data_IF_067201503562
#
_entry.id   IF_067201503562
#
_cell.length_a   1.000
_cell.length_b   1.000
_cell.length_c   1.000
_cell.angle_alpha   90.00
_cell.angle_beta   90.00
_cell.angle_gamma   90.00
#
_symmetry.space_group_name_H-M   'P 1'
#
loop_
_entity.id
_entity.type
_entity.pdbx_description
1 polymer ?
#
# COMPACT_ATOMS: atom_id res chain seq x y z
N UNK A 1 1.76 1.43 11.62
CA UNK A 1 2.63 1.59 11.35
C UNK A 1 3.41 1.14 9.70
N UNK A 2 2.08 0.89 8.56
CA UNK A 2 2.28 0.09 7.48
C UNK A 2 2.96 1.35 6.16
N UNK A 3 2.18 2.36 6.14
CA UNK A 3 2.30 3.10 5.26
C UNK A 3 3.95 3.41 5.23
N UNK A 4 4.89 3.69 5.77
CA UNK A 4 5.68 4.01 5.41
C UNK A 4 6.66 3.17 4.49
N UNK A 5 6.28 1.43 4.47
CA UNK A 5 6.61 0.36 4.24
C UNK A 5 6.13 0.10 2.78
N UNK A 6 4.41 0.88 2.12
CA UNK A 6 4.41 0.49 1.51
C UNK A 6 5.18 0.47 -0.39
N UNK A 7 6.43 1.20 -0.36
CA UNK A 7 7.56 1.26 -1.20
C UNK A 7 8.39 0.48 -1.32
N UNK A 8 8.01 -0.65 -0.32
CA UNK A 8 8.70 -1.99 -0.67
C UNK A 8 8.50 -3.18 -0.51
N UNK A 9 6.97 -3.22 -0.60
CA UNK A 9 5.65 -3.81 -0.85
C UNK A 9 5.30 -4.12 -2.42
N UNK A 10 5.36 -5.21 -3.76
CA UNK A 10 4.95 -4.87 -4.85
C UNK A 10 3.09 -5.33 -4.67
N UNK A 11 2.92 -4.73 -5.51
CA UNK A 11 0.96 -4.28 -5.51
C UNK A 11 0.60 -4.16 -4.23
N UNK A 12 1.39 -3.22 -3.68
CA UNK A 12 0.52 -2.87 -1.95
C UNK A 12 -0.80 -2.71 -2.33
N UNK A 13 -1.35 -1.83 -3.30
CA UNK A 13 -2.65 -1.50 -3.54
C UNK A 13 -3.85 -2.66 -3.24
N UNK A 14 -3.58 -3.51 -4.08
CA UNK A 14 -3.98 -4.95 -4.29
C UNK A 14 -4.62 -5.44 -2.93
N UNK A 15 -3.00 -5.71 -2.09
CA UNK A 15 -3.50 -5.95 -0.46
C UNK A 15 -3.69 -5.77 -0.07
N UNK A 16 -4.05 -4.11 0.54
CA UNK A 16 -4.14 -3.21 0.82
C UNK A 16 -5.95 -2.68 0.84
N UNK A 17 -6.28 -3.04 -0.47
CA UNK A 17 -7.41 -2.54 -1.04
C UNK A 17 -8.86 -3.19 -0.45
N UNK A 18 -8.68 -4.76 0.27
CA UNK A 18 -9.41 -4.60 1.33
C UNK A 18 -9.42 -4.18 2.65
N UNK A 19 -8.37 -3.96 3.32
CA UNK A 19 -8.38 -3.51 4.19
C UNK A 19 -8.68 -1.54 4.51
N UNK A 20 -8.23 -0.84 3.30
CA UNK A 20 -8.85 0.23 3.03
C UNK A 20 -9.97 0.61 3.23
N UNK A 21 -10.94 0.22 2.74
CA UNK A 21 -12.32 -0.51 2.68
C UNK A 21 -12.69 -1.05 3.98
N UNK A 22 -12.35 -1.48 5.35
CA UNK A 22 -12.74 -1.17 6.33
C UNK A 22 -12.42 0.65 7.24
N UNK A 23 -11.85 1.51 6.34
CA UNK A 23 -11.27 2.94 6.67
C UNK A 23 -12.40 3.30 6.36
N UNK A 24 -12.85 3.26 4.65
CA UNK A 24 -14.49 4.04 4.45
C UNK A 24 -15.11 3.89 5.30
N UNK A 25 -15.71 4.93 5.65
CA UNK A 25 -17.06 5.16 6.95
C UNK A 25 -16.77 5.40 7.96
N UNK A 26 -15.47 5.35 8.49
CA UNK A 26 -15.23 5.81 9.58
C UNK A 26 -14.54 7.48 9.68
N UNK A 27 -15.37 8.51 8.47
CA UNK A 27 -14.84 9.49 8.82
C UNK A 27 -15.34 10.21 10.34
N UNK A 28 -14.16 10.36 10.72
CA UNK A 28 -14.52 12.00 11.94
C UNK A 28 -15.44 12.94 11.32
N UNK A 29 -16.62 12.94 11.54
CA UNK A 29 -17.40 13.86 11.64
C UNK A 29 -17.23 14.31 13.04
N UNK A 30 -16.79 15.78 12.67
CA UNK A 30 -16.78 16.59 14.31
C UNK A 30 -17.94 15.81 15.24
N UNK A 31 -17.67 15.61 16.22
CA UNK A 31 -18.46 15.28 17.09
C UNK A 31 -19.13 16.39 17.49
N UNK A 32 -20.12 17.04 16.92
CA UNK A 32 -21.42 17.81 17.73
C UNK A 32 -22.17 16.75 18.46
N UNK A 33 -22.20 17.71 19.57
CA UNK A 33 -22.72 17.49 21.13
C UNK A 33 -23.90 16.44 20.56
N UNK A 34 -24.56 15.86 21.52
CA UNK A 34 -25.97 15.25 21.64
C UNK A 34 -25.87 13.70 21.12
N UNK A 35 -25.88 12.75 21.82
CA UNK A 35 -26.23 11.37 21.33
C UNK A 35 -24.79 10.69 20.91
N UNK A 36 -23.87 10.40 21.91
CA UNK A 36 -23.02 9.09 21.80
C UNK A 36 -23.93 7.94 21.79
N UNK A 37 -24.60 6.99 20.61
CA UNK A 37 -24.68 5.83 20.07
C UNK A 37 -23.87 5.77 19.87
N UNK A 38 -23.00 4.88 21.05
CA UNK A 38 -21.70 4.13 21.17
C UNK A 38 -22.15 3.35 19.99
N UNK A 39 -22.33 2.90 18.53
CA UNK A 39 -22.06 2.17 17.86
C UNK A 39 -20.94 1.14 17.69
N UNK A 40 -20.94 0.53 18.80
CA UNK A 40 -19.51 -0.53 18.91
C UNK A 40 -19.84 -1.28 17.01
N UNK A 41 -19.52 -0.34 16.22
CA UNK A 41 -19.20 -0.84 14.89
C UNK A 41 -17.98 -1.72 15.25
N UNK A 42 -18.06 -3.03 15.74
CA UNK A 42 -16.91 -4.12 16.04
C UNK A 42 -16.36 -4.38 14.45
N UNK A 43 -15.43 -3.78 14.13
CA UNK A 43 -14.82 -4.24 13.15
C UNK A 43 -14.86 -5.63 13.04
N UNK A 44 -15.42 -6.16 11.86
CA UNK A 44 -15.76 -7.32 11.49
C UNK A 44 -14.63 -7.66 10.67
N UNK A 45 -14.00 -8.56 11.31
CA UNK A 45 -12.83 -8.96 10.55
C UNK A 45 -13.05 -10.17 9.77
N UNK A 46 -13.68 -9.71 8.13
CA UNK A 46 -14.18 -10.66 7.02
C UNK A 46 -12.63 -11.56 7.11
N UNK A 47 -13.23 -12.99 6.56
CA UNK A 47 -11.96 -13.71 6.23
C UNK A 47 -10.59 -13.39 5.35
N UNK A 48 -11.51 -12.54 3.87
CA UNK A 48 -10.44 -11.65 3.40
C UNK A 48 -9.59 -10.54 4.07
N UNK A 49 -9.64 -9.96 4.66
CA UNK A 49 -9.38 -9.11 5.57
C UNK A 49 -8.18 -9.46 6.20
N UNK A 50 -8.81 -11.05 6.63
CA UNK A 50 -7.53 -11.43 8.04
C UNK A 50 -6.24 -12.18 6.63
N UNK A 51 -6.75 -12.13 5.09
CA UNK A 51 -6.17 -12.99 4.30
C UNK A 51 -5.14 -11.80 3.75
N UNK A 52 -5.95 -10.51 3.43
CA UNK A 52 -4.83 -9.62 2.98
C UNK A 52 -4.31 -9.25 4.06
N UNK A 53 -4.25 -9.02 5.45
CA UNK A 53 -3.30 -8.78 6.19
C UNK A 53 -2.18 -9.86 6.19
N UNK A 54 -2.46 -11.03 6.02
CA UNK A 54 -1.36 -11.79 6.19
C UNK A 54 -0.06 -12.18 4.68
N UNK A 55 -0.96 -11.82 3.67
CA UNK A 55 -0.51 -11.19 2.67
C UNK A 55 0.52 -10.40 2.20
N UNK A 56 -0.16 -8.74 3.26
CA UNK A 56 0.97 -8.01 3.74
C UNK A 56 2.16 -8.05 4.73
N UNK A 57 1.73 -9.26 5.61
CA UNK A 57 2.83 -9.65 6.76
C UNK A 57 4.21 -10.00 5.98
N UNK A 58 3.48 -11.28 4.55
CA UNK A 58 4.40 -11.72 3.73
C UNK A 58 5.34 -11.09 2.61
N UNK A 59 4.18 -10.24 2.31
CA UNK A 59 5.33 -9.47 1.17
C UNK A 59 6.19 -8.35 2.03
N UNK A 60 5.88 -7.95 3.40
CA UNK A 60 6.90 -7.07 3.84
C UNK A 60 8.11 -8.01 4.24
N UNK A 61 7.81 -9.24 5.03
CA UNK A 61 9.10 -9.97 4.72
C UNK A 61 9.71 -10.69 3.86
N UNK A 62 9.16 -10.61 2.66
CA UNK A 62 9.76 -10.47 0.90
C UNK A 62 9.85 -9.41 0.56
N UNK A 63 9.98 -8.33 0.66
CA UNK A 63 10.28 -7.04 0.73
C UNK A 63 11.85 -6.88 0.43
N UNK A 64 12.33 -7.67 1.01
CA UNK A 64 13.77 -8.31 1.04
C UNK A 64 15.18 -8.38 -0.14
N UNK A 65 14.64 -7.69 -0.78
CA UNK A 65 15.69 -7.36 -2.44
C UNK A 65 15.48 -5.91 -3.21
N UNK A 66 15.13 -4.58 -2.79
CA UNK A 66 14.97 -3.29 -3.11
C UNK A 66 16.32 -3.30 -3.09
N UNK A 67 17.01 -2.62 -4.19
CA UNK A 67 18.52 -2.32 -4.04
C UNK A 67 19.21 -1.35 -3.65
N UNK A 68 20.03 -0.90 -3.07
CA UNK A 68 20.58 0.53 -2.70
C UNK A 68 20.57 1.40 -4.07
N UNK A 69 20.11 2.48 -3.90
CA UNK A 69 20.35 3.92 -4.83
C UNK A 69 21.75 4.13 -4.82
N UNK A 70 22.23 3.85 -6.26
CA UNK A 70 23.87 3.81 -6.92
C UNK A 70 23.78 5.11 -7.18
N UNK A 71 24.39 6.48 -6.38
CA UNK A 71 24.97 7.62 -7.02
C UNK A 71 25.33 8.07 -8.74
N UNK A 72 24.61 8.16 -9.54
CA UNK A 72 24.66 8.63 -10.83
C UNK A 72 24.27 7.46 -11.76
N UNK A 73 23.65 6.22 -11.08
CA UNK A 73 23.17 5.38 -11.94
C UNK A 73 21.98 6.31 -12.56
N UNK A 74 22.11 4.97 -14.38
CA UNK A 74 20.77 5.35 -14.51
C UNK A 74 19.68 5.25 -14.09
N UNK A 75 18.18 5.60 -14.17
CA UNK A 75 17.28 5.71 -13.71
C UNK A 75 15.84 5.33 -14.52
N UNK A 76 15.09 4.59 -14.23
CA UNK A 76 13.96 4.45 -15.15
C UNK A 76 12.66 4.32 -13.90
N UNK A 77 11.65 4.47 -14.40
CA UNK A 77 10.67 4.77 -13.68
C UNK A 77 9.09 3.57 -15.09
N UNK A 78 9.06 2.50 -14.23
CA UNK A 78 7.85 1.34 -15.00
C UNK A 78 6.75 2.18 -14.06
N UNK A 79 5.69 1.88 -15.12
CA UNK A 79 4.44 2.53 -14.61
C UNK A 79 3.04 1.52 -15.04
N UNK A 80 2.29 1.63 -14.60
CA UNK A 80 1.29 0.82 -14.57
C UNK A 80 -0.12 0.79 -13.76
N UNK A 81 -1.56 1.05 -14.57
CA UNK A 81 -2.19 1.50 -13.84
C UNK A 81 -3.65 1.24 -14.01
N UNK A 82 -4.66 0.64 -13.17
CA UNK A 82 -5.81 0.42 -13.30
C UNK A 82 -6.70 1.04 -13.08
N UNK A 83 -8.06 0.69 -13.09
CA UNK A 83 -9.73 1.76 -12.94
C UNK A 83 -9.61 1.93 -10.78
N UNK A 84 -8.55 1.22 -10.36
CA UNK A 84 -9.00 1.62 -8.98
C UNK A 84 -7.46 2.18 -7.97
N UNK A 85 -6.33 1.91 -8.99
CA UNK A 85 -4.99 2.25 -8.59
C UNK A 85 -4.22 2.67 -9.80
N UNK A 86 -3.59 3.48 -9.29
CA UNK A 86 -2.13 3.94 -10.63
C UNK A 86 -0.69 3.39 -9.48
N UNK A 87 -0.10 1.84 -10.21
CA UNK A 87 1.16 1.86 -9.47
C UNK A 87 3.01 2.06 -10.81
N UNK A 88 3.93 2.39 -9.50
CA UNK A 88 5.01 2.47 -10.28
C UNK A 88 6.06 2.15 -9.32
N UNK A 89 7.37 1.58 -10.47
CA UNK A 89 8.61 1.37 -9.86
C UNK A 89 9.80 2.18 -10.36
N UNK A 90 10.32 2.57 -9.49
CA UNK A 90 11.73 3.04 -9.26
C UNK A 90 12.71 1.81 -10.08
N UNK A 91 13.36 1.46 -10.98
CA UNK A 91 14.77 0.82 -11.26
C UNK A 91 16.31 1.95 -11.52
N UNK A 92 17.30 1.37 -11.33
CA UNK A 92 18.39 1.53 -11.92
C UNK A 92 18.82 0.69 -12.75
N UNK A 93 19.67 1.44 -13.20
CA UNK A 93 21.03 0.38 -14.18
C UNK A 93 22.34 -0.22 -13.41
N UNK A 94 22.15 -1.55 -13.23
CA UNK A 94 23.50 -1.60 -12.41
C UNK A 94 24.17 -2.96 -13.63
N UNK A 95 25.45 -2.73 -13.59
CA UNK A 95 26.08 -3.71 -14.29
C UNK A 95 25.25 -4.24 -15.89
N UNK A 96 24.78 -3.59 -16.37
CA UNK A 96 23.67 -3.85 -17.16
C UNK A 96 22.69 -4.59 -17.12
N UNK A 97 22.04 -4.44 -15.89
CA UNK A 97 20.56 -5.22 -15.49
C UNK A 97 19.81 -3.92 -14.68
N UNK A 98 18.53 -4.12 -14.95
CA UNK A 98 16.93 -3.45 -13.95
C UNK A 98 17.18 -3.77 -12.97
N UNK A 99 18.00 -2.83 -11.71
CA UNK A 99 17.51 -3.04 -10.26
C UNK A 99 16.36 -1.90 -9.34
N UNK A 100 15.38 -3.43 -9.22
CA UNK A 100 14.47 -2.33 -8.85
C UNK A 100 14.76 -1.36 -7.16
N UNK A 101 14.63 -0.40 -7.07
CA UNK A 101 14.72 0.50 -5.32
C UNK A 101 14.31 0.70 -5.32
N UNK A 102 12.52 1.18 -5.70
CA UNK A 102 11.07 1.38 -5.22
C UNK A 102 9.88 1.02 -5.76
N UNK A 103 8.89 1.31 -4.95
CA UNK A 103 7.44 1.15 -5.47
C UNK A 103 6.85 1.96 -5.11
N UNK A 104 6.02 2.59 -5.80
CA UNK A 104 4.76 3.82 -5.72
C UNK A 104 3.21 3.81 -6.09
N UNK A 105 2.60 3.93 -4.99
CA UNK A 105 1.43 3.19 -5.28
C UNK A 105 0.02 4.34 -4.95
N UNK A 106 -1.29 4.80 -5.94
CA UNK A 106 -1.87 5.63 -5.09
C UNK A 106 -3.46 5.26 -5.70
N UNK A 107 -4.12 5.63 -5.14
CA UNK A 107 -5.62 5.07 -5.14
C UNK A 107 -5.89 5.85 -5.73
N UNK A 108 -7.53 5.89 -6.89
CA UNK A 108 -8.05 7.11 -7.19
C UNK A 108 -9.24 7.49 -5.58
N UNK A 109 -9.06 8.66 -5.30
CA UNK A 109 -10.22 8.99 -4.25
C UNK A 109 -11.83 9.26 -5.44
N UNK A 110 -12.78 8.22 -4.85
CA UNK A 110 -13.77 8.29 -5.41
C UNK A 110 -14.41 9.21 -4.62
#
# INVERSE_FOLDING_TARGET
>A
MHNFYRRFILRAAHILAPLNKFLEGHRNEKKSSCLSTKTENSLQWTDEAKEAFNLVKQALADATLLKYPIPGAQLSILTDASDVVIGSSLIQLCNDKWEQIAFFISFYST
#
